data_IF_909225656410
#
_entry.id   IF_909225656410
#
_cell.length_a   1.000
_cell.length_b   1.000
_cell.length_c   1.000
_cell.angle_alpha   90.00
_cell.angle_beta   90.00
_cell.angle_gamma   90.00
#
_symmetry.space_group_name_H-M   'P 1'
#
loop_
_entity.id
_entity.type
_entity.pdbx_description
1 polymer ?
#
# COMPACT_ATOMS: atom_id res chain seq x y z
N UNK A 1 11.91 17.18 16.70
CA UNK A 1 13.51 17.60 17.04
C UNK A 1 14.36 17.10 16.23
N UNK A 2 15.05 18.40 16.02
CA UNK A 2 16.39 17.48 15.22
C UNK A 2 17.30 18.07 15.95
N UNK A 3 18.22 17.05 16.30
CA UNK A 3 19.53 16.91 16.82
C UNK A 3 20.48 16.76 16.33
N UNK A 4 21.73 17.24 16.54
CA UNK A 4 23.15 17.07 16.58
C UNK A 4 23.76 15.87 16.67
N UNK A 5 22.79 14.59 16.65
CA UNK A 5 23.26 13.48 16.94
C UNK A 5 22.58 12.29 15.77
N UNK A 6 21.75 12.68 14.97
CA UNK A 6 21.35 11.92 13.45
C UNK A 6 20.41 12.54 12.95
N UNK A 7 20.97 12.95 11.98
CA UNK A 7 20.53 13.90 11.14
C UNK A 7 19.62 13.04 9.89
N UNK A 8 18.73 13.42 9.85
CA UNK A 8 17.45 12.66 8.47
C UNK A 8 17.16 14.00 7.25
N UNK A 9 16.98 13.39 6.41
CA UNK A 9 16.32 14.18 5.03
C UNK A 9 16.64 13.28 4.09
N UNK A 10 16.56 14.05 2.81
CA UNK A 10 16.04 13.45 1.33
C UNK A 10 14.95 11.85 1.37
N UNK A 11 13.61 12.72 1.90
CA UNK A 11 12.43 12.00 1.92
C UNK A 11 11.57 11.83 0.97
N UNK A 12 11.28 10.82 0.56
CA UNK A 12 10.44 10.27 -0.51
C UNK A 12 9.24 9.39 0.24
N UNK A 13 7.93 9.29 -0.19
CA UNK A 13 6.91 8.77 0.28
C UNK A 13 5.80 8.26 -1.10
N UNK A 14 5.75 6.97 -0.80
CA UNK A 14 4.61 6.36 -1.38
C UNK A 14 3.23 5.70 -0.05
N UNK A 15 2.22 5.82 -1.18
CA UNK A 15 0.57 5.30 -0.41
C UNK A 15 0.14 4.72 -0.80
N UNK A 16 0.30 3.43 -0.56
CA UNK A 16 -0.34 2.60 -1.44
C UNK A 16 -1.82 2.60 -1.51
N UNK A 17 -2.30 2.79 -2.76
CA UNK A 17 -4.12 3.14 -3.31
C UNK A 17 -4.47 1.73 -3.08
N UNK A 18 -4.23 0.65 -2.79
CA UNK A 18 -5.30 -0.27 -2.52
C UNK A 18 -5.47 -0.86 -0.68
N UNK A 19 -4.98 0.10 0.40
CA UNK A 19 -4.98 -0.18 1.43
C UNK A 19 -4.97 1.19 2.50
N UNK A 20 -3.80 2.84 1.59
CA UNK A 20 -3.96 3.54 1.96
C UNK A 20 -2.41 3.27 3.34
N UNK A 21 -1.80 2.21 2.88
CA UNK A 21 -0.57 2.13 3.72
C UNK A 21 0.34 3.10 3.29
N UNK A 22 1.17 3.99 4.17
CA UNK A 22 2.07 4.82 4.00
C UNK A 22 3.36 4.26 3.99
N UNK A 23 4.50 4.72 3.51
CA UNK A 23 5.23 3.97 3.15
C UNK A 23 6.52 5.44 2.99
N UNK A 24 7.70 5.51 3.74
CA UNK A 24 8.25 6.60 3.73
C UNK A 24 9.90 6.37 3.68
N UNK A 25 10.61 6.55 2.87
CA UNK A 25 12.08 5.95 2.73
C UNK A 25 12.81 7.40 2.88
N UNK A 26 14.03 7.24 3.31
CA UNK A 26 14.84 8.75 3.56
C UNK A 26 15.57 8.01 3.96
N UNK A 27 17.15 9.40 3.96
CA UNK A 27 18.52 8.89 4.08
C UNK A 27 18.60 9.49 5.72
N UNK A 28 19.19 9.28 6.54
CA UNK A 28 19.91 9.56 7.80
C UNK A 28 21.08 8.67 8.07
N UNK A 29 21.92 9.07 9.42
CA UNK A 29 22.74 8.82 9.77
C UNK A 29 23.92 9.86 10.52
N UNK A 30 25.35 9.75 10.88
CA UNK A 30 25.87 10.23 11.73
C UNK A 30 26.28 12.02 11.02
N UNK A 31 26.85 12.17 9.71
CA UNK A 31 26.72 12.96 9.36
C UNK A 31 26.25 12.98 7.91
N UNK A 32 25.22 14.20 7.78
CA UNK A 32 24.73 14.25 6.22
C UNK A 32 25.13 14.15 5.20
N UNK A 33 26.80 14.53 5.55
CA UNK A 33 27.58 14.90 4.43
C UNK A 33 28.81 13.65 4.02
N UNK A 34 28.76 12.89 4.81
CA UNK A 34 29.61 11.43 4.23
C UNK A 34 29.05 9.95 4.89
N UNK A 35 27.99 9.98 6.33
CA UNK A 35 27.75 9.10 6.56
C UNK A 35 26.54 8.74 6.90
N UNK A 36 25.54 8.33 5.71
CA UNK A 36 24.26 8.28 5.73
C UNK A 36 23.93 6.59 5.47
N UNK A 37 22.58 6.16 5.74
CA UNK A 37 22.10 5.07 5.46
C UNK A 37 20.57 5.49 4.70
N UNK A 38 20.64 4.84 3.83
CA UNK A 38 18.91 4.59 3.52
C UNK A 38 17.91 3.68 4.27
N UNK A 39 16.83 4.23 5.32
CA UNK A 39 15.87 3.82 5.93
C UNK A 39 14.33 4.00 5.50
N UNK A 40 13.81 2.77 6.15
CA UNK A 40 11.75 3.32 5.75
C UNK A 40 11.53 3.18 6.78
N UNK A 41 10.39 3.67 6.77
CA UNK A 41 9.57 3.36 7.78
C UNK A 41 7.83 2.78 7.51
N UNK A 42 6.90 2.07 7.69
CA UNK A 42 5.50 2.36 7.64
C UNK A 42 4.64 2.70 8.02
N UNK A 43 3.37 3.18 7.83
CA UNK A 43 2.51 3.45 8.90
C UNK A 43 0.47 2.91 7.90
N UNK A 44 0.21 1.91 8.74
CA UNK A 44 -1.57 1.60 8.63
C UNK A 44 -1.99 1.73 8.49
N UNK A 45 -2.13 3.42 9.87
CA UNK A 45 -3.27 4.34 10.01
C UNK A 45 -3.20 5.78 9.87
N UNK A 46 -3.04 5.89 8.61
CA UNK A 46 -2.91 7.49 8.13
C UNK A 46 -1.68 8.40 9.03
N UNK A 47 -0.24 7.49 9.35
CA UNK A 47 0.62 8.97 10.33
C UNK A 47 0.52 8.71 11.23
N UNK A 48 -0.77 7.81 12.00
CA UNK A 48 -1.08 8.14 13.69
C UNK A 48 0.21 7.30 14.30
N UNK A 49 0.57 6.33 14.23
CA UNK A 49 1.51 5.24 14.44
C UNK A 49 2.24 4.73 13.47
N UNK A 50 3.65 4.37 13.39
CA UNK A 50 4.94 3.88 12.73
C UNK A 50 5.21 2.96 13.19
N UNK A 51 5.48 1.77 12.39
CA UNK A 51 6.63 0.24 12.43
C UNK A 51 8.19 1.26 12.15
N UNK A 52 8.68 0.56 13.04
CA UNK A 52 10.10 0.53 13.60
C UNK A 52 10.96 1.10 12.51
N UNK A 53 12.32 1.98 12.24
CA UNK A 53 12.73 2.21 11.56
C UNK A 53 13.97 0.73 10.48
N UNK A 54 13.61 0.44 9.33
CA UNK A 54 14.53 -0.19 8.73
C UNK A 54 15.54 -0.23 7.98
N UNK A 55 16.27 -0.32 7.51
CA UNK A 55 17.49 -0.34 6.38
C UNK A 55 17.23 -0.97 5.68
N UNK A 56 17.14 0.48 4.03
CA UNK A 56 16.89 -0.33 2.84
C UNK A 56 18.37 -1.31 2.69
N UNK A 57 19.69 -0.48 3.32
CA UNK A 57 21.46 -1.01 2.71
C UNK A 57 21.75 -2.06 3.10
N UNK A 58 22.46 -3.13 2.38
CA UNK A 58 23.24 -4.23 3.18
C UNK A 58 24.34 -3.50 3.33
N UNK A 59 24.67 -2.39 2.72
CA UNK A 59 26.28 -1.85 3.43
C UNK A 59 26.60 -1.11 3.96
N UNK A 60 28.01 -0.38 4.83
CA UNK A 60 27.70 0.53 5.83
C UNK A 60 27.16 1.68 5.51
N UNK A 61 27.27 2.90 6.31
CA UNK A 61 26.66 3.97 5.89
C UNK A 61 27.83 5.05 4.60
N UNK A 62 27.12 5.81 3.57
CA UNK A 62 27.61 5.99 2.71
C UNK A 62 27.25 7.38 2.11
N UNK A 63 27.41 7.73 0.81
CA UNK A 63 27.47 9.36 0.86
C UNK A 63 25.93 10.06 0.38
N UNK A 64 25.07 9.08 0.17
CA UNK A 64 24.02 9.23 -0.62
C UNK A 64 23.24 10.86 -0.72
N UNK A 65 23.27 11.29 -1.86
CA UNK A 65 22.61 12.83 -2.41
C UNK A 65 21.06 12.84 -2.76
N UNK A 66 20.42 11.74 -3.17
CA UNK A 66 18.86 11.78 -3.40
C UNK A 66 18.41 10.23 -3.31
N UNK A 67 17.20 10.03 -3.38
CA UNK A 67 16.29 9.36 -3.26
C UNK A 67 14.82 9.37 -3.70
N UNK A 68 14.31 8.12 -4.46
CA UNK A 68 12.92 8.27 -4.50
C UNK A 68 12.78 7.31 -4.56
N UNK A 69 11.47 6.96 -4.27
CA UNK A 69 10.90 5.51 -3.99
C UNK A 69 8.98 5.24 -4.08
N UNK A 70 8.34 4.27 -4.99
CA UNK A 70 7.34 3.88 -5.04
C UNK A 70 7.02 2.30 -5.61
N UNK A 71 5.96 2.16 -5.23
CA UNK A 71 6.02 0.54 -5.73
C UNK A 71 5.03 0.27 -7.48
N UNK A 72 6.81 -0.76 -7.79
CA UNK A 72 6.75 -1.55 -9.18
C UNK A 72 5.19 -1.72 -9.20
N UNK A 73 4.59 -1.19 -10.20
CA UNK A 73 2.77 -1.86 -9.72
C UNK A 73 2.68 -3.33 -11.00
N UNK A 74 2.97 -4.30 -10.32
CA UNK A 74 2.79 -5.58 -10.78
C UNK A 74 0.93 -5.95 -9.46
N UNK A 75 0.09 -5.80 -10.73
CA UNK A 75 -1.08 -5.60 -10.74
C UNK A 75 -2.44 -6.48 -9.00
N UNK A 76 -1.87 -7.57 -9.04
CA UNK A 76 -0.73 -8.80 -8.69
C UNK A 76 0.31 -8.51 -8.12
N UNK A 77 0.48 -7.54 -7.07
CA UNK A 77 1.23 -7.35 -5.85
C UNK A 77 2.81 -6.97 -6.29
N UNK A 78 3.13 -5.64 -6.30
CA UNK A 78 4.54 -5.31 -6.24
C UNK A 78 5.33 -4.99 -4.97
N UNK A 79 6.29 -3.94 -5.50
CA UNK A 79 6.99 -4.28 -4.18
C UNK A 79 7.44 -2.72 -4.35
N UNK A 80 7.45 -2.11 -2.83
CA UNK A 80 7.94 -1.02 -2.69
C UNK A 80 9.74 -0.94 -2.31
N UNK A 81 10.29 -0.42 -3.43
CA UNK A 81 11.94 -0.85 -3.36
C UNK A 81 12.12 0.65 -3.66
N UNK A 82 12.95 1.28 -3.05
CA UNK A 82 13.93 3.05 -3.22
C UNK A 82 14.65 2.38 -4.20
N UNK A 83 15.09 4.16 -4.60
CA UNK A 83 16.01 3.97 -5.50
C UNK A 83 17.18 5.27 -4.94
N UNK A 84 18.42 5.11 -4.57
CA UNK A 84 19.22 5.89 -4.38
C UNK A 84 20.01 6.41 -4.79
N UNK A 85 20.97 7.60 -5.35
CA UNK A 85 22.61 7.93 -5.44
C UNK A 85 23.20 8.48 -4.74
N UNK A 86 24.03 7.43 -4.83
CA UNK A 86 25.53 7.74 -4.42
C UNK A 86 26.10 8.68 -5.30
N UNK A 87 27.42 9.80 -4.51
CA UNK A 87 28.24 10.67 -5.28
C UNK A 87 29.19 9.71 -5.35
N UNK A 88 29.87 8.91 -4.95
CA UNK A 88 31.04 8.31 -4.80
C UNK A 88 31.95 7.76 -5.68
N UNK A 89 30.42 7.32 -6.31
CA UNK A 89 30.27 6.23 -7.21
C UNK A 89 29.12 6.46 -8.45
N UNK A 90 28.80 7.94 -8.46
CA UNK A 90 28.18 8.39 -9.45
C UNK A 90 27.07 6.86 -10.02
N UNK A 91 26.58 6.43 -9.27
CA UNK A 91 25.81 5.20 -9.75
C UNK A 91 24.15 5.06 -8.92
N UNK A 92 23.28 5.26 -9.03
CA UNK A 92 21.83 4.28 -8.87
C UNK A 92 21.59 2.89 -8.44
N UNK A 93 21.78 2.62 -6.65
CA UNK A 93 21.49 2.16 -6.15
C UNK A 93 20.26 1.22 -5.99
N UNK A 94 19.96 0.17 -5.49
CA UNK A 94 18.47 -0.07 -5.05
C UNK A 94 18.55 -1.37 -4.20
N UNK A 95 18.07 -2.27 -3.16
CA UNK A 95 18.44 -3.37 -2.49
C UNK A 95 16.94 -4.60 -3.15
N UNK A 96 17.61 -5.34 -3.87
CA UNK A 96 16.34 -6.89 -4.02
C UNK A 96 16.15 -7.05 -2.88
N UNK A 97 17.00 -7.27 -1.69
CA UNK A 97 16.79 -8.21 -0.64
C UNK A 97 15.83 -7.35 0.05
N UNK A 98 16.27 -6.36 0.85
CA UNK A 98 15.66 -5.11 1.61
C UNK A 98 14.44 -5.01 1.44
N UNK A 99 13.88 -4.77 -0.59
CA UNK A 99 12.94 -4.40 -0.81
C UNK A 99 11.31 -4.81 -0.02
N UNK A 100 10.08 -4.30 -0.08
CA UNK A 100 8.85 -4.78 0.81
C UNK A 100 8.24 -5.11 -0.34
N UNK A 101 7.47 -6.87 -0.15
CA UNK A 101 6.48 -6.92 -0.69
C UNK A 101 5.22 -6.55 -0.50
N UNK A 102 4.34 -5.76 -1.47
CA UNK A 102 3.31 -5.55 -0.86
C UNK A 102 1.89 -6.53 -1.45
N UNK A 103 0.98 -6.96 -0.95
CA UNK A 103 0.28 -7.90 -0.90
C UNK A 103 -0.93 -7.15 -2.24
N UNK A 104 -1.14 -8.41 -2.92
CA UNK A 104 -2.47 -7.79 -4.43
C UNK A 104 -3.71 -7.89 -3.04
N UNK A 105 -4.51 -6.59 -2.87
CA UNK A 105 -5.58 -6.38 -2.51
C UNK A 105 -6.29 -7.24 -3.37
N UNK A 106 -6.55 -8.41 -3.21
CA UNK A 106 -7.72 -9.04 -4.21
C UNK A 106 -9.26 -8.16 -3.69
N UNK A 107 -9.69 -7.55 -4.29
CA UNK A 107 -11.06 -7.32 -4.49
C UNK A 107 -11.95 -8.15 -3.94
N UNK A 108 -12.17 -7.99 -2.77
CA UNK A 108 -13.41 -8.98 -2.23
C UNK A 108 -14.55 -9.16 -2.89
N UNK A 109 -14.85 -10.35 -3.67
CA UNK A 109 -15.53 -10.03 -4.83
C UNK A 109 -17.33 -9.67 -3.81
N UNK A 110 -17.93 -9.21 -4.49
CA UNK A 110 -19.26 -9.12 -3.79
C UNK A 110 -19.97 -10.24 -4.23
N UNK A 111 -20.11 -11.21 -3.33
CA UNK A 111 -21.08 -12.25 -3.23
C UNK A 111 -22.05 -11.00 -2.44
N UNK A 112 -23.19 -11.02 -3.40
CA UNK A 112 -24.53 -10.10 -2.90
C UNK A 112 -25.05 -12.17 -2.49
N UNK A 113 -24.57 -11.95 -1.25
CA UNK A 113 -24.94 -13.34 -0.50
C UNK A 113 -26.34 -12.75 0.07
N UNK A 114 -27.21 -13.26 -0.89
CA UNK A 114 -28.81 -12.61 -0.45
C UNK A 114 -29.18 -13.20 0.86
N UNK A 115 -29.06 -12.43 2.06
CA UNK A 115 -29.13 -12.45 3.26
C UNK A 115 -30.83 -12.81 3.65
N UNK A 116 -31.67 -13.54 2.98
CA UNK A 116 -32.54 -13.39 3.91
C UNK A 116 -34.09 -12.69 3.36
N UNK A 117 -33.68 -13.13 1.83
CA UNK A 117 -35.20 -12.96 1.03
C UNK A 117 -35.47 -14.43 0.04
N UNK A 118 -36.13 -14.89 0.91
CA UNK A 118 -36.57 -16.31 -0.08
C UNK A 118 -36.02 -17.01 -0.62
N UNK A 119 -35.39 -18.17 -0.06
CA UNK A 119 -35.33 -19.71 -0.83
C UNK A 119 -36.69 -20.06 -1.57
N UNK A 120 -37.71 -19.43 -2.14
CA UNK A 120 -38.86 -19.48 -2.30
C UNK A 120 -38.99 -18.93 -3.82
N UNK A 121 -39.68 -20.14 -4.52
CA UNK A 121 -39.82 -19.93 -6.12
C UNK A 121 -38.91 -19.25 -7.02
N UNK A 122 -37.66 -19.58 -7.38
CA UNK A 122 -37.40 -19.86 -8.85
C UNK A 122 -38.01 -20.12 -9.44
N UNK A 123 -39.01 -21.71 -9.07
CA UNK A 123 -39.17 -22.36 -9.95
C UNK A 123 -40.94 -21.58 -10.55
N UNK A 124 -41.30 -20.30 -9.82
CA UNK A 124 -42.42 -19.58 -10.40
C UNK A 124 -42.20 -18.76 -11.54
N UNK A 125 -41.51 -17.89 -12.13
CA UNK A 125 -40.98 -17.19 -12.87
C UNK A 125 -41.77 -17.49 -13.97
N UNK A 126 -42.08 -18.87 -13.97
CA UNK A 126 -42.90 -19.81 -15.34
C UNK A 126 -43.93 -19.80 -14.86
N UNK A 127 -44.83 -19.56 -13.86
CA UNK A 127 -45.85 -19.89 -13.37
C UNK A 127 -46.93 -18.63 -12.73
N UNK A 128 -46.71 -17.77 -12.22
CA UNK A 128 -47.72 -16.38 -11.81
C UNK A 128 -48.61 -16.38 -12.97
N UNK A 129 -50.09 -16.96 -13.30
CA UNK A 129 -51.27 -16.58 -13.42
C UNK A 129 -51.45 -15.43 -13.39
N UNK A 130 -51.83 -14.23 -14.47
CA UNK A 130 -51.60 -12.76 -14.06
C UNK A 130 -52.76 -12.18 -13.64
N UNK A 131 -53.63 -13.25 -13.61
CA UNK A 131 -55.27 -12.73 -13.45
C UNK A 131 -55.05 -12.48 -11.61
N UNK A 132 -54.31 -12.99 -10.71
CA UNK A 132 -54.04 -12.76 -8.79
C UNK A 132 -54.11 -11.38 -8.47
N UNK A 133 -53.41 -10.45 -9.48
CA UNK A 133 -53.03 -9.34 -9.40
C UNK A 133 -54.22 -8.31 -9.43
N UNK A 134 -54.99 -8.68 -9.72
CA UNK A 134 -56.72 -8.10 -9.81
C UNK A 134 -57.03 -7.68 -8.61
N UNK A 135 -57.17 -8.88 -7.66
CA UNK A 135 -57.77 -8.78 -6.66
C UNK A 135 -57.29 -7.62 -5.08
N UNK A 136 -56.04 -7.31 -5.83
CA UNK A 136 -55.59 -6.40 -4.83
C UNK A 136 -55.88 -4.63 -4.90
N UNK A 137 -56.61 -4.61 -5.91
CA UNK A 137 -57.27 -3.30 -6.21
C UNK A 137 -58.45 -3.05 -6.27
N UNK A 138 -59.48 -3.72 -5.74
CA UNK A 138 -60.61 -3.88 -4.98
C UNK A 138 -61.86 -2.90 -6.11
N UNK A 139 -61.96 -3.84 -6.97
CA UNK A 139 -62.91 -3.36 -8.03
C UNK A 139 -63.50 -4.69 -8.59
N UNK A 140 -64.83 -4.79 -8.79
CA UNK A 140 -65.55 -6.35 -8.87
C UNK A 140 -65.24 -6.49 -10.27
#
# INVERSE_FOLDING_TARGET
>A
IITDTAEYALVSVFVNQANDDIYVAYAGGTDFTTLVKVFYQLSQNGGANWDGQAAMQANLEDDERWISCGAVKKVWGGKFQPVWFNDDLNDLFTNTDNGISIAAVVAAGWSHKFLGVANASIGKISGVAIADIKAVNGVE
#
